data_IF_419307547897
#
_entry.id   IF_419307547897
#
_cell.length_a   1.000
_cell.length_b   1.000
_cell.length_c   1.000
_cell.angle_alpha   90.00
_cell.angle_beta   90.00
_cell.angle_gamma   90.00
#
_symmetry.space_group_name_H-M   'P 1'
#
loop_
_entity.id
_entity.type
_entity.pdbx_description
1 polymer ?
#
# COMPACT_ATOMS: atom_id res chain seq x y z
N UNK A 1 30.42 -17.02 1.41
CA UNK A 1 28.86 -17.59 1.58
C UNK A 1 27.84 -16.79 1.60
N UNK A 2 26.71 -16.71 0.30
CA UNK A 2 25.81 -15.58 -0.04
C UNK A 2 24.46 -15.82 1.50
N UNK A 3 24.30 -15.08 2.38
CA UNK A 3 23.07 -15.50 2.71
C UNK A 3 21.86 -15.34 2.49
N UNK A 4 20.85 -16.48 2.42
CA UNK A 4 19.81 -16.72 1.96
C UNK A 4 19.22 -15.62 2.24
N UNK A 5 17.98 -15.30 1.15
CA UNK A 5 17.46 -13.93 1.42
C UNK A 5 16.40 -14.10 3.25
N UNK A 6 16.05 -15.47 3.28
CA UNK A 6 15.06 -16.00 4.61
C UNK A 6 16.07 -15.36 5.77
N UNK A 7 17.58 -16.21 6.06
CA UNK A 7 18.28 -15.40 6.62
C UNK A 7 18.61 -14.31 7.33
N UNK A 8 18.84 -13.42 6.05
CA UNK A 8 18.74 -12.27 6.31
C UNK A 8 17.86 -11.12 7.16
N UNK A 9 16.08 -11.91 7.04
CA UNK A 9 15.07 -11.49 7.31
C UNK A 9 14.69 -11.92 8.60
N UNK A 10 15.32 -13.07 8.83
CA UNK A 10 15.58 -13.70 10.31
C UNK A 10 16.03 -13.35 11.47
N UNK A 11 17.38 -12.32 10.60
CA UNK A 11 18.71 -11.81 11.61
C UNK A 11 18.36 -10.48 11.59
N UNK A 12 17.46 -9.80 10.16
CA UNK A 12 17.08 -8.21 10.95
C UNK A 12 16.06 -8.06 12.32
N UNK A 13 14.80 -9.36 12.13
CA UNK A 13 13.46 -9.36 13.39
C UNK A 13 14.21 -9.83 14.21
N UNK A 14 15.45 -10.58 14.42
CA UNK A 14 15.69 -10.87 15.51
C UNK A 14 16.86 -9.70 16.52
N UNK A 15 17.23 -9.08 15.09
CA UNK A 15 18.48 -7.96 15.82
C UNK A 15 17.50 -6.70 16.57
N UNK A 16 16.30 -6.64 15.65
CA UNK A 16 15.42 -5.46 15.93
C UNK A 16 14.53 -6.16 17.48
N UNK A 17 14.09 -7.44 17.60
CA UNK A 17 13.60 -7.51 18.70
C UNK A 17 14.42 -7.66 20.17
N UNK A 18 15.31 -8.15 19.69
CA UNK A 18 16.23 -8.13 20.96
C UNK A 18 16.79 -7.03 21.26
N UNK A 19 17.22 -5.73 20.68
CA UNK A 19 17.55 -4.52 20.75
C UNK A 19 16.97 -2.89 20.80
N UNK A 20 16.19 -3.13 19.35
CA UNK A 20 15.71 -2.22 18.49
C UNK A 20 16.62 -1.62 17.54
N UNK A 21 18.10 -2.60 16.97
CA UNK A 21 18.54 -1.99 16.37
C UNK A 21 18.15 -2.58 14.75
N UNK A 22 18.09 -1.21 14.13
CA UNK A 22 17.93 -1.42 12.98
C UNK A 22 19.00 -1.48 11.92
N UNK A 23 18.89 -3.18 11.39
CA UNK A 23 19.82 -3.69 10.22
C UNK A 23 19.34 -2.86 8.79
N UNK A 24 20.28 -1.74 8.73
CA UNK A 24 20.24 -0.85 7.20
C UNK A 24 20.64 -2.10 6.23
N UNK A 25 21.52 -2.57 6.36
CA UNK A 25 22.18 -3.18 5.63
C UNK A 25 21.37 -4.83 4.93
N UNK A 26 21.16 -5.41 5.94
CA UNK A 26 20.12 -6.46 5.64
C UNK A 26 18.98 -6.16 4.60
N UNK A 27 18.22 -5.02 5.17
CA UNK A 27 16.89 -4.55 4.60
C UNK A 27 17.91 -3.77 2.82
N UNK A 28 18.41 -3.24 2.78
CA UNK A 28 19.21 -2.85 1.41
C UNK A 28 19.42 -4.17 0.43
N UNK A 29 20.37 -4.84 1.61
CA UNK A 29 20.88 -6.35 0.60
C UNK A 29 19.46 -7.45 0.33
N UNK A 30 18.15 -7.37 0.98
CA UNK A 30 17.19 -7.81 0.51
C UNK A 30 16.24 -7.50 -0.68
N UNK A 31 16.13 -6.02 -0.64
CA UNK A 31 15.67 -5.07 -1.41
C UNK A 31 16.52 -5.57 -2.63
N UNK A 32 17.64 -5.70 -2.84
CA UNK A 32 18.33 -5.81 -4.15
C UNK A 32 18.38 -6.82 -4.52
N UNK A 33 18.75 -7.91 -4.03
CA UNK A 33 18.25 -9.57 -4.40
C UNK A 33 16.47 -9.34 -4.53
N UNK A 34 15.77 -8.70 -4.77
CA UNK A 34 14.26 -9.14 -4.50
C UNK A 34 14.25 -8.09 -5.91
N UNK A 35 15.10 -7.20 -6.01
CA UNK A 35 15.10 -6.39 -7.40
C UNK A 35 15.82 -6.78 -8.54
N UNK A 36 16.65 -8.52 -8.46
CA UNK A 36 17.08 -8.74 -9.12
C UNK A 36 16.94 -8.83 -10.51
N UNK A 37 17.23 -9.02 -11.50
CA UNK A 37 16.96 -9.18 -13.13
C UNK A 37 17.05 -10.53 -13.32
N UNK A 38 17.79 -11.34 -12.59
CA UNK A 38 17.79 -12.98 -12.27
C UNK A 38 16.68 -13.43 -11.58
N UNK A 39 15.62 -13.64 -12.24
CA UNK A 39 14.09 -14.46 -11.60
C UNK A 39 14.35 -15.72 -10.54
N UNK A 40 15.85 -16.43 -10.59
CA UNK A 40 15.97 -17.12 -9.75
C UNK A 40 16.84 -16.55 -8.18
N UNK A 41 17.18 -15.33 -8.40
CA UNK A 41 17.50 -14.50 -7.24
C UNK A 41 16.11 -14.19 -6.82
N UNK A 42 15.49 -13.21 -7.63
CA UNK A 42 14.05 -12.26 -7.67
C UNK A 42 13.24 -12.68 -6.60
N UNK A 43 12.88 -14.42 -7.10
CA UNK A 43 11.51 -14.62 -6.78
C UNK A 43 11.82 -15.01 -4.85
N UNK A 44 12.95 -16.28 -4.89
CA UNK A 44 12.73 -16.09 -3.16
C UNK A 44 13.01 -15.14 -2.61
N UNK A 45 13.73 -14.15 -2.79
CA UNK A 45 14.12 -12.81 -2.03
C UNK A 45 12.60 -12.27 -2.33
N UNK A 46 11.64 -11.90 -3.18
CA UNK A 46 10.37 -11.66 -3.25
C UNK A 46 9.42 -11.87 -2.11
N UNK A 47 9.92 -13.32 -2.06
CA UNK A 47 8.73 -14.32 -1.89
C UNK A 47 9.24 -14.20 -0.02
N UNK A 48 10.50 -13.95 0.46
CA UNK A 48 11.36 -13.28 1.89
C UNK A 48 10.48 -13.00 2.06
N UNK A 49 10.71 -11.61 1.28
CA UNK A 49 10.21 -10.45 1.75
C UNK A 49 8.38 -10.33 2.41
N UNK A 50 7.71 -10.91 1.22
CA UNK A 50 6.26 -10.86 1.65
C UNK A 50 5.81 -11.43 2.80
N UNK A 51 6.19 -12.68 2.82
CA UNK A 51 5.87 -13.77 3.52
C UNK A 51 6.96 -14.06 5.18
N UNK A 52 8.14 -13.31 5.41
CA UNK A 52 8.70 -13.47 6.37
C UNK A 52 8.94 -12.56 6.82
N UNK A 53 8.82 -11.38 6.34
CA UNK A 53 9.22 -10.10 6.70
C UNK A 53 7.60 -9.39 6.57
N UNK A 54 6.66 -8.73 5.65
CA UNK A 54 5.55 -8.33 5.99
C UNK A 54 4.73 -8.91 6.66
N UNK A 55 4.39 -10.21 6.29
CA UNK A 55 2.83 -10.47 7.39
C UNK A 55 3.74 -10.70 8.62
N UNK A 56 5.06 -10.91 9.18
CA UNK A 56 4.93 -10.87 10.02
C UNK A 56 5.25 -9.61 11.28
N UNK A 57 5.54 -8.45 10.36
CA UNK A 57 5.28 -7.16 10.91
C UNK A 57 3.42 -7.20 10.96
N UNK A 58 2.91 -7.06 9.84
CA UNK A 58 1.88 -6.89 9.47
C UNK A 58 1.08 -7.81 10.91
N UNK A 59 0.78 -8.50 11.26
CA UNK A 59 0.19 -9.63 11.63
C UNK A 59 0.44 -9.96 13.09
N UNK A 60 1.34 -8.97 13.63
CA UNK A 60 1.95 -8.65 14.89
C UNK A 60 0.89 -7.94 15.60
N UNK A 61 -0.30 -6.92 15.10
CA UNK A 61 -0.63 -6.01 15.91
C UNK A 61 -0.17 -5.13 16.81
N UNK A 62 1.28 -4.94 16.69
CA UNK A 62 2.04 -3.81 17.63
C UNK A 62 1.86 -2.93 17.18
N UNK A 63 2.18 -1.76 17.38
CA UNK A 63 2.18 -0.24 17.27
C UNK A 63 3.50 -0.09 16.80
N UNK A 64 5.01 0.00 16.87
CA UNK A 64 5.49 -0.14 16.82
C UNK A 64 6.63 -1.14 15.72
N UNK A 65 5.32 -2.09 15.30
CA UNK A 65 5.99 -2.45 13.98
C UNK A 65 5.10 -2.34 12.99
N UNK A 66 3.93 -1.00 12.71
CA UNK A 66 3.29 -0.20 12.18
C UNK A 66 4.58 0.85 11.89
N UNK A 67 5.52 1.27 11.97
CA UNK A 67 6.62 2.18 12.22
C UNK A 67 7.81 1.10 11.72
N UNK A 68 7.93 0.49 11.68
CA UNK A 68 9.09 -0.34 11.75
C UNK A 68 8.65 -1.53 10.04
N UNK A 69 7.70 -1.06 9.73
CA UNK A 69 6.91 -1.44 8.42
C UNK A 69 7.03 -0.37 7.62
N UNK A 70 6.76 0.81 7.70
CA UNK A 70 6.87 1.88 6.98
C UNK A 70 7.98 2.33 6.79
N UNK A 71 9.66 2.04 7.91
CA UNK A 71 10.55 2.63 7.38
C UNK A 71 11.27 1.20 6.62
N UNK A 72 10.87 0.05 6.65
CA UNK A 72 11.25 -1.45 5.76
C UNK A 72 10.86 -0.71 4.60
N UNK A 73 9.73 -0.51 4.38
CA UNK A 73 9.11 -0.35 3.02
C UNK A 73 9.81 0.58 2.45
N UNK A 74 10.11 2.38 3.29
CA UNK A 74 10.80 3.68 2.35
C UNK A 74 12.37 3.21 2.14
N UNK A 75 13.05 2.21 2.82
CA UNK A 75 14.03 1.69 2.31
C UNK A 75 13.92 0.76 1.14
N UNK A 76 13.18 -0.26 1.30
CA UNK A 76 12.86 -1.10 -0.17
C UNK A 76 12.27 0.07 -1.48
N UNK A 77 11.52 0.75 -1.35
CA UNK A 77 10.99 1.74 -2.49
C UNK A 77 12.57 2.70 -2.85
N UNK A 78 13.06 2.86 -1.62
CA UNK A 78 14.59 3.62 -2.36
C UNK A 78 15.30 2.89 -2.94
N UNK A 79 15.39 2.18 -2.62
CA UNK A 79 16.21 0.76 -3.20
C UNK A 79 16.09 -0.07 -4.65
N UNK A 80 14.45 0.27 -5.04
CA UNK A 80 13.79 -0.50 -6.02
C UNK A 80 13.97 0.51 -6.85
N UNK A 81 13.87 1.73 -6.82
CA UNK A 81 13.68 2.88 -7.24
C UNK A 81 14.88 2.94 -8.43
N UNK A 82 16.15 2.98 -8.32
CA UNK A 82 17.51 2.64 -8.82
C UNK A 82 17.63 1.39 -10.02
N UNK A 83 16.68 0.77 -9.87
CA UNK A 83 16.37 -0.77 -10.81
C UNK A 83 15.64 -0.01 -12.29
N UNK A 84 16.45 -0.08 -13.29
CA UNK A 84 15.57 0.27 -14.62
C UNK A 84 13.97 0.12 -14.72
N UNK A 85 13.70 -0.75 -14.29
CA UNK A 85 12.92 -1.79 -14.49
C UNK A 85 11.41 -1.05 -13.91
N UNK A 86 12.16 -0.08 -12.66
CA UNK A 86 11.23 0.46 -12.00
C UNK A 86 10.73 1.78 -12.56
N UNK A 87 11.67 2.26 -13.51
CA UNK A 87 11.97 3.87 -13.68
C UNK A 87 10.16 4.73 -14.12
N UNK A 88 9.58 3.89 -13.98
CA UNK A 88 7.79 4.83 -13.87
C UNK A 88 7.37 4.82 -12.51
N UNK A 89 8.02 4.20 -11.81
CA UNK A 89 7.63 4.33 -10.13
C UNK A 89 8.50 5.00 -9.63
N UNK A 90 9.44 5.66 -10.21
CA UNK A 90 10.51 6.05 -9.69
C UNK A 90 9.92 7.82 -10.13
N UNK A 91 9.81 8.18 -11.61
CA UNK A 91 9.26 8.83 -11.99
C UNK A 91 7.98 9.84 -11.11
N UNK A 92 6.83 9.16 -10.95
CA UNK A 92 5.82 8.85 -10.04
C UNK A 92 5.99 9.80 -8.85
N UNK A 93 7.22 9.03 -7.81
CA UNK A 93 7.63 9.80 -6.75
C UNK A 93 8.30 10.58 -6.55
N UNK A 94 9.10 11.23 -7.41
CA UNK A 94 9.47 12.56 -7.82
C UNK A 94 8.68 13.27 -7.86
N UNK A 95 7.42 12.86 -8.97
CA UNK A 95 6.51 14.38 -9.28
C UNK A 95 6.06 14.58 -8.15
N UNK A 96 5.73 13.47 -7.14
CA UNK A 96 4.45 13.47 -6.27
C UNK A 96 5.80 14.45 -5.05
N UNK A 97 7.08 14.53 -4.80
CA UNK A 97 7.66 15.04 -4.12
C UNK A 97 8.92 14.02 -2.71
N UNK A 98 8.29 12.56 -3.60
CA UNK A 98 8.62 11.55 -2.79
C UNK A 98 10.24 10.91 -2.91
N UNK A 99 11.48 11.75 -2.56
CA UNK A 99 12.51 11.97 -3.06
C UNK A 99 13.73 10.96 -2.05
N UNK A 100 13.01 10.75 -0.89
CA UNK A 100 13.96 9.36 0.19
C UNK A 100 12.58 9.47 0.97
N UNK A 101 13.57 8.30 1.83
CA UNK A 101 12.46 7.46 2.62
C UNK A 101 11.97 8.26 3.66
N UNK A 102 12.72 9.08 4.33
CA UNK A 102 12.36 10.46 5.31
C UNK A 102 11.04 10.72 5.15
N UNK A 103 10.95 11.22 3.64
CA UNK A 103 9.66 11.83 2.70
C UNK A 103 8.52 10.65 2.69
N UNK A 104 8.51 9.49 2.47
CA UNK A 104 7.70 8.34 2.60
C UNK A 104 7.57 8.07 3.89
N UNK A 105 7.94 7.84 5.00
CA UNK A 105 8.27 7.56 6.39
C UNK A 105 7.16 9.01 6.60
N UNK A 106 7.42 10.67 6.65
CA UNK A 106 6.75 12.09 7.32
C UNK A 106 5.21 11.87 6.42
N UNK A 107 5.39 11.24 5.42
CA UNK A 107 4.24 11.18 4.93
C UNK A 107 2.96 10.32 5.51
N UNK A 108 3.38 9.14 5.46
CA UNK A 108 2.39 7.99 6.17
C UNK A 108 2.18 8.17 7.79
N UNK A 109 3.24 9.21 8.76
CA UNK A 109 2.61 9.48 9.64
C UNK A 109 1.81 10.54 9.33
N UNK A 110 1.96 11.49 8.64
CA UNK A 110 1.13 12.84 8.62
C UNK A 110 -0.35 11.81 8.29
N UNK A 111 -1.03 10.98 7.33
CA UNK A 111 -1.90 10.03 6.96
C UNK A 111 -2.46 10.32 8.25
N UNK A 112 -1.50 9.40 9.45
CA UNK A 112 -2.06 8.49 10.54
C UNK A 112 -2.49 9.64 11.40
N UNK A 113 -2.15 11.07 11.28
CA UNK A 113 -2.58 12.11 12.18
C UNK A 113 -3.98 13.05 11.43
N UNK A 114 -3.75 13.07 10.31
CA UNK A 114 -5.17 13.37 9.64
C UNK A 114 -6.70 12.29 10.05
N UNK A 115 -7.56 12.39 11.22
CA UNK A 115 -8.42 11.86 11.53
C UNK A 115 -9.59 12.66 11.61
N UNK A 116 -9.56 14.05 11.07
CA UNK A 116 -11.18 14.96 10.98
C UNK A 116 -11.39 15.29 9.84
N UNK A 117 -11.07 14.91 9.16
CA UNK A 117 -11.31 15.19 7.42
C UNK A 117 -12.54 15.07 7.01
N UNK A 118 -13.11 14.39 7.75
CA UNK A 118 -14.34 13.66 6.91
C UNK A 118 -15.60 14.13 7.83
N UNK A 119 -15.64 14.62 8.83
CA UNK A 119 -16.54 15.91 9.29
C UNK A 119 -17.09 16.83 8.82
N UNK A 120 -15.96 17.52 8.50
CA UNK A 120 -15.71 18.67 7.65
C UNK A 120 -16.96 18.06 6.59
N UNK A 121 -16.19 17.46 5.48
CA UNK A 121 -17.26 17.36 4.36
C UNK A 121 -18.10 16.50 4.50
N UNK A 122 -18.97 15.95 5.50
CA UNK A 122 -20.39 15.59 5.34
C UNK A 122 -21.18 16.86 6.05
N UNK A 123 -20.76 17.81 6.78
CA UNK A 123 -21.43 18.60 6.96
C UNK A 123 -21.21 20.39 6.03
N UNK A 124 -20.56 20.23 5.23
CA UNK A 124 -20.65 20.95 4.26
C UNK A 124 -21.43 20.46 2.80
N UNK A 125 -21.65 18.79 3.11
CA UNK A 125 -22.51 18.09 1.51
C UNK A 125 -21.79 18.32 0.35
N UNK A 126 -20.37 18.82 0.55
CA UNK A 126 -20.20 18.60 -0.67
C UNK A 126 -19.03 17.36 -1.24
N UNK A 127 -19.05 16.43 -0.60
CA UNK A 127 -18.78 15.35 -0.98
C UNK A 127 -19.21 14.32 -2.41
N UNK A 128 -19.12 14.27 -3.18
CA UNK A 128 -19.67 13.67 -4.23
C UNK A 128 -19.41 12.28 -4.36
N UNK A 129 -18.14 12.24 -4.09
CA UNK A 129 -17.74 10.70 -4.43
C UNK A 129 -16.83 10.32 -3.55
N UNK A 130 -16.81 9.15 -3.01
CA UNK A 130 -15.79 8.28 -2.05
C UNK A 130 -15.47 7.20 -2.10
N UNK A 131 -14.12 7.13 -2.73
CA UNK A 131 -13.18 5.66 -3.05
C UNK A 131 -12.43 4.95 -2.08
N UNK A 132 -13.12 3.76 -2.25
CA UNK A 132 -12.71 2.84 -1.30
C UNK A 132 -11.84 1.81 -1.52
N UNK A 133 -10.04 1.92 -1.23
CA UNK A 133 -9.39 0.90 -1.69
C UNK A 133 -9.69 -0.53 -1.13
N UNK A 134 -9.57 -1.47 -2.11
CA UNK A 134 -9.93 -2.83 -1.66
C UNK A 134 -8.49 -2.94 -1.15
N UNK A 135 -8.70 -4.18 0.55
CA UNK A 135 -7.68 -4.43 1.35
C UNK A 135 -6.88 -5.93 0.19
N UNK A 136 -7.02 -6.05 -0.55
CA UNK A 136 -6.34 -6.52 -1.59
C UNK A 136 -6.71 -8.20 -1.35
N UNK A 137 -6.97 -8.77 -0.12
CA UNK A 137 -7.49 -10.44 0.20
C UNK A 137 -8.81 -10.45 0.92
N UNK A 138 -9.34 -10.91 0.46
CA UNK A 138 -11.01 -11.23 0.81
C UNK A 138 -11.43 -11.00 2.15
N UNK A 139 -10.50 -11.97 2.70
CA UNK A 139 -10.45 -11.97 4.19
C UNK A 139 -10.87 -10.33 4.79
N UNK A 140 -10.15 -9.34 4.79
CA UNK A 140 -9.59 -8.22 5.13
C UNK A 140 -11.48 -7.07 4.45
N UNK A 141 -11.32 -7.94 2.68
CA UNK A 141 -12.40 -6.96 2.01
C UNK A 141 -13.74 -7.52 3.37
N UNK A 142 -14.04 -8.71 3.74
CA UNK A 142 -14.87 -8.90 4.36
C UNK A 142 -15.23 -8.33 5.44
N UNK A 143 -13.86 -8.32 6.34
CA UNK A 143 -13.84 -7.81 7.50
C UNK A 143 -13.66 -6.37 7.70
N UNK A 144 -13.51 -5.85 7.29
CA UNK A 144 -12.53 -4.15 7.07
C UNK A 144 -13.39 -3.49 6.10
N UNK A 145 -13.21 -3.83 4.48
CA UNK A 145 -13.40 -3.06 3.73
C UNK A 145 -15.33 -3.05 3.66
N UNK A 146 -15.91 -3.50 3.78
CA UNK A 146 -17.29 -3.96 4.27
C UNK A 146 -18.00 -3.04 5.14
N UNK A 147 -17.46 -3.01 6.36
CA UNK A 147 -17.78 -1.86 7.29
C UNK A 147 -17.48 -1.00 7.10
N UNK A 148 -16.22 -0.62 6.64
CA UNK A 148 -16.30 0.68 5.75
C UNK A 148 -16.85 1.57 4.66
N UNK A 149 -17.82 0.08 3.78
CA UNK A 149 -18.41 0.69 2.80
C UNK A 149 -19.64 1.14 3.73
N UNK A 150 -20.29 0.54 4.56
CA UNK A 150 -21.56 0.51 5.12
C UNK A 150 -21.89 1.98 5.69
N UNK A 151 -20.44 2.18 6.20
CA UNK A 151 -20.23 3.52 7.24
C UNK A 151 -20.59 4.57 6.40
N UNK A 152 -20.01 4.06 5.10
CA UNK A 152 -20.18 5.85 4.13
C UNK A 152 -21.30 5.95 3.40
N UNK A 153 -22.05 4.80 3.29
CA UNK A 153 -23.38 4.68 2.72
C UNK A 153 -24.53 5.44 3.72
N UNK A 154 -23.88 5.48 4.79
CA UNK A 154 -25.05 6.12 6.21
C UNK A 154 -24.72 7.44 6.10
N UNK A 155 -23.54 7.89 6.01
CA UNK A 155 -22.81 9.02 6.44
C UNK A 155 -22.68 9.70 5.11
N UNK A 156 -22.72 9.39 4.38
CA UNK A 156 -22.25 9.83 2.64
C UNK A 156 -23.83 9.78 1.72
N UNK A 157 -24.99 10.14 2.36
CA UNK A 157 -26.16 9.46 1.18
C UNK A 157 -25.97 10.02 -0.27
N UNK A 158 -25.67 10.84 -0.46
CA UNK A 158 -25.88 11.76 -1.90
C UNK A 158 -24.51 11.24 -2.54
N UNK A 159 -23.37 10.70 -2.10
CA UNK A 159 -21.89 10.31 -2.62
C UNK A 159 -21.87 9.68 -3.63
N UNK A 160 -20.90 9.20 -4.80
CA UNK A 160 -21.00 8.20 -5.54
C UNK A 160 -20.36 7.72 -3.93
N UNK A 161 -20.18 5.89 -3.99
CA UNK A 161 -19.00 5.08 -3.55
C UNK A 161 -18.73 3.78 -4.71
N UNK A 162 -17.31 4.48 -4.84
CA UNK A 162 -16.54 3.70 -5.69
C UNK A 162 -15.59 2.94 -5.03
N UNK A 163 -15.68 1.51 -5.14
CA UNK A 163 -14.54 0.54 -4.40
C UNK A 163 -13.54 0.30 -5.74
N UNK A 164 -12.78 0.66 -5.36
CA UNK A 164 -11.40 0.35 -6.10
C UNK A 164 -10.32 -0.71 -5.51
N UNK A 165 -10.47 -1.83 -6.87
CA UNK A 165 -10.16 -3.24 -6.03
C UNK A 165 -10.27 -4.31 -7.02
N UNK A 166 -9.56 -5.49 -6.64
CA UNK A 166 -9.33 -6.50 -7.72
C UNK A 166 -10.52 -6.99 -8.29
N UNK A 167 -10.96 -8.01 -9.71
CA UNK A 167 -12.35 -8.93 -9.75
C UNK A 167 -13.23 -9.27 -8.36
N UNK A 168 -12.31 -10.17 -7.63
CA UNK A 168 -13.13 -10.96 -6.30
C UNK A 168 -13.84 -9.67 -5.43
N UNK A 169 -13.34 -8.33 -5.56
CA UNK A 169 -13.88 -7.24 -4.77
C UNK A 169 -15.20 -6.85 -5.69
N UNK A 170 -15.35 -6.81 -6.65
CA UNK A 170 -16.23 -6.53 -7.49
C UNK A 170 -17.27 -7.67 -7.27
N UNK A 171 -17.06 -8.83 -7.31
CA UNK A 171 -17.86 -9.78 -6.89
C UNK A 171 -18.12 -9.88 -5.39
N UNK A 172 -18.08 -9.59 -4.35
CA UNK A 172 -18.11 -9.60 -3.33
C UNK A 172 -19.70 -8.62 -2.65
N UNK A 173 -19.42 -7.36 -3.71
CA UNK A 173 -19.91 -5.60 -3.29
C UNK A 173 -21.10 -5.21 -4.70
N UNK A 174 -20.95 -6.35 -5.62
CA UNK A 174 -21.55 -5.80 -6.72
C UNK A 174 -22.82 -6.03 -7.34
N UNK A 175 -23.79 -6.86 -5.54
CA UNK A 175 -24.96 -7.12 -5.67
C UNK A 175 -25.72 -5.25 -5.34
N UNK A 176 -24.71 -4.57 -4.98
CA UNK A 176 -25.23 -3.16 -3.70
C UNK A 176 -25.19 -2.18 -4.71
N UNK A 177 -26.29 -1.46 -5.63
CA UNK A 177 -26.84 -0.57 -6.62
C UNK A 177 -26.07 1.00 -5.80
N UNK A 178 -25.91 0.67 -4.61
CA UNK A 178 -25.35 2.34 -4.54
C UNK A 178 -23.60 2.21 -4.28
N UNK A 179 -22.95 0.98 -4.78
CA UNK A 179 -21.45 1.09 -4.52
C UNK A 179 -20.88 0.85 -6.39
N UNK A 180 -20.54 1.44 -6.76
CA UNK A 180 -19.64 1.45 -8.40
C UNK A 180 -18.18 0.69 -8.18
N UNK A 181 -17.55 0.15 -9.11
CA UNK A 181 -16.83 -0.69 -9.02
C UNK A 181 -15.47 0.29 -10.16
N UNK A 182 -14.19 0.09 -9.51
CA UNK A 182 -13.32 0.60 -10.63
C UNK A 182 -12.01 -0.85 -10.84
N UNK A 183 -11.99 -1.22 -11.28
CA UNK A 183 -11.02 -2.58 -11.64
C UNK A 183 -9.53 -2.08 -11.63
N UNK A 184 -8.72 -2.39 -10.66
CA UNK A 184 -7.47 -2.13 -10.60
C UNK A 184 -6.95 -3.58 -10.37
N UNK A 185 -5.75 -3.98 -11.20
CA UNK A 185 -5.22 -4.92 -11.36
C UNK A 185 -4.02 -5.34 -10.50
N UNK A 186 -4.11 -5.77 -9.19
CA UNK A 186 -3.41 -5.95 -8.48
C UNK A 186 -3.00 -7.09 -8.51
N UNK A 187 -1.49 -7.23 -8.94
CA UNK A 187 -0.66 -8.94 -9.24
C UNK A 187 -0.06 -9.44 -8.04
N UNK A 188 -0.42 -10.38 -7.78
CA UNK A 188 0.14 -11.01 -5.91
C UNK A 188 1.16 -11.98 -6.80
N UNK A 189 1.43 -12.16 -7.80
CA UNK A 189 2.73 -13.23 -8.16
C UNK A 189 4.00 -12.12 -9.20
N UNK A 190 5.06 -12.53 -9.01
CA UNK A 190 6.09 -11.50 -9.50
C UNK A 190 7.17 -11.14 -8.70
N UNK A 191 7.94 -10.55 -8.90
CA UNK A 191 8.92 -10.21 -8.44
C UNK A 191 8.51 -8.51 -7.26
N UNK A 192 9.20 -8.56 -6.27
CA UNK A 192 9.18 -6.77 -5.58
C UNK A 192 9.09 -5.55 -6.30
N UNK A 193 9.65 -5.33 -7.99
CA UNK A 193 9.51 -4.15 -8.40
C UNK A 193 7.70 -4.55 -9.16
N UNK A 194 7.66 -5.70 -9.96
CA UNK A 194 6.27 -6.07 -10.22
C UNK A 194 4.92 -5.77 -9.32
N UNK A 195 4.82 -5.84 -8.27
CA UNK A 195 4.68 -5.62 -7.15
C UNK A 195 4.61 -4.10 -6.98
N UNK A 196 5.33 -3.21 -6.62
CA UNK A 196 5.27 -2.19 -6.74
C UNK A 196 4.71 -1.06 -7.53
N UNK A 197 4.83 -1.73 -8.56
CA UNK A 197 4.37 -0.88 -10.22
C UNK A 197 2.77 -0.98 -10.35
N UNK A 198 2.14 -2.01 -9.49
CA UNK A 198 0.87 -2.12 -8.84
C UNK A 198 0.09 -0.59 -8.39
N UNK A 199 1.07 -0.06 -7.53
CA UNK A 199 0.61 1.21 -7.17
C UNK A 199 0.62 2.09 -8.39
N UNK A 200 1.18 2.11 -8.98
CA UNK A 200 1.39 3.35 -10.42
C UNK A 200 -0.12 2.91 -11.31
N UNK A 201 -0.17 1.71 -11.36
CA UNK A 201 -1.56 1.97 -12.06
C UNK A 201 -2.90 2.20 -10.87
N UNK A 202 -2.98 1.36 -9.80
CA UNK A 202 -3.74 2.37 -8.65
C UNK A 202 -3.85 3.83 -8.79
N UNK A 203 -2.59 4.71 -8.83
CA UNK A 203 -2.26 6.28 -9.46
C UNK A 203 -3.29 7.16 -10.42
N UNK A 204 -2.99 5.92 -11.16
CA UNK A 204 -3.75 6.59 -12.33
C UNK A 204 -4.89 6.27 -12.40
N UNK A 205 -5.78 5.09 -11.84
CA UNK A 205 -7.19 4.91 -11.33
C UNK A 205 -7.53 6.18 -10.35
N UNK A 206 -7.10 6.17 -9.54
CA UNK A 206 -7.50 7.11 -8.77
C UNK A 206 -7.28 8.64 -9.41
N UNK A 207 -6.52 8.95 -10.51
CA UNK A 207 -6.72 10.07 -11.31
C UNK A 207 -7.31 10.16 -11.94
N UNK A 208 -8.13 9.27 -12.54
CA UNK A 208 -9.23 9.27 -13.75
C UNK A 208 -10.41 9.11 -12.36
N UNK A 209 -10.45 8.37 -11.01
CA UNK A 209 -11.68 8.24 -10.32
C UNK A 209 -12.11 10.31 -9.92
N UNK A 210 -10.80 10.88 -9.67
CA UNK A 210 -10.86 12.14 -9.37
C UNK A 210 -10.63 13.37 -10.09
N UNK A 211 -10.84 12.81 -11.38
CA UNK A 211 -10.62 13.75 -12.83
C UNK A 211 -12.01 14.96 -12.85
N UNK A 212 -11.95 16.14 -13.03
CA UNK A 212 -12.87 17.00 -12.70
C UNK A 212 -13.56 17.73 -11.26
N UNK A 213 -13.07 16.71 -10.16
CA UNK A 213 -13.27 17.68 -8.58
C UNK A 213 -12.47 18.06 -8.26
N UNK A 214 -12.57 18.97 -7.17
CA UNK A 214 -11.90 19.62 -6.01
C UNK A 214 -11.98 18.82 -5.41
N UNK A 215 -10.58 18.62 -4.17
CA UNK A 215 -10.01 18.02 -3.11
C UNK A 215 -11.35 17.80 -2.28
N UNK A 216 -11.94 18.89 -2.42
CA UNK A 216 -13.35 19.20 -1.43
C UNK A 216 -14.07 17.86 -1.64
N UNK A 217 -14.32 17.63 -2.38
CA UNK A 217 -15.39 16.77 -3.41
C UNK A 217 -15.03 15.45 -3.11
N UNK A 218 -14.20 14.78 -3.14
CA UNK A 218 -13.93 13.02 -3.37
C UNK A 218 -13.16 13.24 -1.86
N UNK A 219 -12.79 11.35 -1.59
CA UNK A 219 -12.18 11.33 -0.37
C UNK A 219 -11.84 10.21 -0.76
N UNK A 220 -10.92 9.46 -0.33
CA UNK A 220 -9.98 8.20 -0.28
C UNK A 220 -9.93 7.36 0.66
N UNK A 221 -9.99 6.20 0.86
CA UNK A 221 -10.31 5.70 1.73
C UNK A 221 -9.29 4.09 1.46
N UNK A 222 -8.30 4.36 2.71
CA UNK A 222 -6.82 3.40 2.47
C UNK A 222 -7.40 2.33 3.51
#
# INVERSE_FOLDING_TARGET
>A
MQDSPEQIVSEFLSAYRASGAYLHAHIARLAELASSDDEQVAEPATRAVFTSLVESLADSFEPDAVTLYNRVFAQIIQVCRRNPAALLLDQRLETLGFQSEEALIAHADSLRALSNLSQDLESEGRLRRAIVLSRVTLGADVAITSVVVERLKQTFRGAEIVLAGGPKAAQLFGGDPRVSFKEIHYTRAGTTITRLLAWVRLLDGIRELTLGLQPSEYLIVD
#
